data_IF_789029089911
#
_entry.id   IF_789029089911
#
_cell.length_a   1.000
_cell.length_b   1.000
_cell.length_c   1.000
_cell.angle_alpha   90.00
_cell.angle_beta   90.00
_cell.angle_gamma   90.00
#
_symmetry.space_group_name_H-M   'P 1'
#
loop_
_entity.id
_entity.type
_entity.pdbx_description
1 polymer ?
#
# COMPACT_ATOMS: atom_id res chain seq x y z
N UNK A 1 17.59 0.11 7.15
CA UNK A 1 16.26 0.67 8.52
C UNK A 1 15.78 -0.48 9.42
N UNK A 2 15.24 -0.57 9.97
CA UNK A 2 14.52 -1.89 10.52
C UNK A 2 12.98 -1.81 9.94
N UNK A 3 12.58 -2.84 10.12
CA UNK A 3 11.18 -3.53 9.28
C UNK A 3 10.20 -2.14 10.15
N UNK A 4 10.46 -2.34 11.01
CA UNK A 4 8.82 -1.36 11.80
C UNK A 4 9.20 0.54 11.16
N UNK A 5 10.17 0.54 11.13
CA UNK A 5 10.72 2.28 10.55
C UNK A 5 10.44 2.19 9.43
N UNK A 6 10.65 0.63 8.39
CA UNK A 6 10.05 1.04 6.70
C UNK A 6 8.72 0.74 7.09
N UNK A 7 7.81 0.23 7.62
CA UNK A 7 6.25 0.33 7.44
C UNK A 7 5.71 1.62 8.10
N UNK A 8 6.51 2.35 8.98
CA UNK A 8 6.36 3.71 9.03
C UNK A 8 6.13 4.90 8.29
N UNK A 9 7.27 4.94 7.84
CA UNK A 9 7.76 5.57 6.69
C UNK A 9 6.97 5.73 5.41
N UNK A 10 6.50 4.31 4.70
CA UNK A 10 5.71 3.90 3.88
C UNK A 10 4.16 4.21 4.07
N UNK A 11 3.58 4.29 5.13
CA UNK A 11 2.26 4.41 5.76
C UNK A 11 2.05 5.72 5.60
N UNK A 12 3.02 6.68 6.41
CA UNK A 12 2.66 7.97 6.27
C UNK A 12 3.08 9.04 4.71
N UNK A 13 3.65 7.70 3.98
CA UNK A 13 3.90 8.32 2.58
C UNK A 13 2.98 8.12 1.86
N UNK A 14 1.91 6.85 1.83
CA UNK A 14 1.02 6.44 1.16
C UNK A 14 -0.43 7.32 1.56
N UNK A 15 -0.22 7.40 2.82
CA UNK A 15 -1.52 8.45 3.77
C UNK A 15 -1.37 9.95 3.14
N UNK A 16 -0.25 10.45 3.23
CA UNK A 16 -0.04 11.70 2.55
C UNK A 16 -0.52 11.97 0.90
N UNK A 17 -0.11 11.02 -0.26
CA UNK A 17 0.14 10.66 -1.27
C UNK A 17 -1.84 10.65 -1.43
N UNK A 18 -2.81 10.08 -0.51
CA UNK A 18 -4.26 9.84 -1.07
C UNK A 18 -4.67 10.92 -0.09
N UNK A 19 -4.18 10.95 0.74
CA UNK A 19 -5.52 12.03 0.99
C UNK A 19 -6.15 12.94 0.44
N UNK A 20 -7.20 13.20 0.24
CA UNK A 20 -7.93 13.89 -0.49
C UNK A 20 -8.37 13.54 -1.29
N UNK A 21 -8.46 12.33 -1.75
CA UNK A 21 -8.25 11.61 -2.99
C UNK A 21 -10.10 10.88 -2.96
N UNK A 22 -11.27 11.56 -3.86
CA UNK A 22 -12.38 11.50 -4.05
C UNK A 22 -13.14 10.02 -4.62
N UNK A 23 -12.27 9.14 -5.25
CA UNK A 23 -12.96 8.27 -6.25
C UNK A 23 -13.33 7.13 -5.81
N UNK A 24 -12.63 6.87 -3.79
CA UNK A 24 -12.48 6.02 -3.43
C UNK A 24 -11.43 5.18 -3.55
N UNK A 25 -10.33 5.35 -3.59
CA UNK A 25 -9.15 5.16 -3.48
C UNK A 25 -8.18 6.24 -2.49
N UNK A 26 -9.03 6.74 -1.55
CA UNK A 26 -8.12 7.25 -0.23
C UNK A 26 -7.61 6.33 0.76
N UNK A 27 -7.23 7.29 1.64
CA UNK A 27 -6.01 6.58 2.69
C UNK A 27 -7.06 5.57 3.19
N UNK A 28 -8.22 5.94 3.53
CA UNK A 28 -9.26 4.87 4.16
C UNK A 28 -9.60 3.50 3.38
N UNK A 29 -9.74 3.41 2.19
CA UNK A 29 -9.68 2.25 1.36
C UNK A 29 -8.16 1.68 1.58
N UNK A 30 -7.31 2.33 1.61
CA UNK A 30 -5.91 1.36 1.86
C UNK A 30 -5.62 1.02 3.93
N UNK A 31 -6.37 2.16 4.57
CA UNK A 31 -6.15 0.93 6.00
C UNK A 31 -7.21 0.04 5.54
N UNK A 32 -8.39 0.16 5.42
CA UNK A 32 -8.84 -0.82 5.22
C UNK A 32 -8.72 -2.29 5.18
N UNK A 33 -7.94 -2.47 3.74
CA UNK A 33 -6.91 -3.46 2.92
C UNK A 33 -5.91 -4.07 3.62
N UNK A 34 -5.47 -2.89 4.11
CA UNK A 34 -4.33 -3.27 5.70
C UNK A 34 -4.25 -4.39 6.48
N UNK A 35 -5.82 -3.58 7.10
CA UNK A 35 -6.15 -4.56 8.19
C UNK A 35 -6.86 -6.06 7.73
N UNK A 36 -7.75 -6.02 6.89
CA UNK A 36 -8.15 -7.28 6.47
C UNK A 36 -6.76 -7.85 5.92
N UNK A 37 -5.92 -8.08 5.37
CA UNK A 37 -4.83 -8.48 4.94
C UNK A 37 -3.96 -8.77 6.05
N UNK A 38 -3.33 -8.12 7.41
CA UNK A 38 -3.01 -8.75 8.27
C UNK A 38 -3.47 -9.27 8.97
N UNK A 39 -4.76 -9.14 8.98
CA UNK A 39 -5.73 -10.45 9.80
C UNK A 39 -5.40 -11.82 8.93
N UNK A 40 -5.76 -12.37 7.50
CA UNK A 40 -5.54 -12.95 7.11
C UNK A 40 -4.20 -13.50 7.06
N UNK A 41 -3.09 -12.88 6.90
CA UNK A 41 -2.20 -13.04 6.98
C UNK A 41 -1.38 -13.58 8.34
N UNK A 42 -2.22 -13.63 9.56
CA UNK A 42 -1.88 -14.31 10.97
C UNK A 42 -2.64 -15.81 10.48
N UNK A 43 -4.03 -16.18 10.45
CA UNK A 43 -4.22 -17.16 10.27
C UNK A 43 -3.84 -17.69 9.25
N UNK A 44 -2.66 -17.64 8.23
CA UNK A 44 -2.54 -17.98 6.86
C UNK A 44 -0.72 -18.40 7.34
N UNK A 45 -0.42 -17.95 8.81
CA UNK A 45 1.26 -17.84 8.95
C UNK A 45 1.78 -16.94 8.04
N UNK A 46 1.45 -16.13 7.20
CA UNK A 46 2.42 -15.37 6.13
C UNK A 46 3.14 -14.83 6.90
N UNK A 47 3.99 -14.00 6.28
CA UNK A 47 5.33 -13.12 6.39
C UNK A 47 4.18 -11.81 6.33
N UNK A 48 4.08 -11.40 8.03
CA UNK A 48 3.58 -10.17 8.17
C UNK A 48 3.99 -8.85 7.54
N UNK A 49 5.32 -8.94 7.40
CA UNK A 49 6.05 -7.35 7.11
C UNK A 49 6.10 -7.66 5.60
N UNK A 50 5.69 -8.53 4.73
CA UNK A 50 5.63 -8.77 3.03
C UNK A 50 4.55 -8.09 2.93
N UNK A 51 3.07 -8.78 3.57
CA UNK A 51 1.79 -8.34 3.42
C UNK A 51 1.64 -7.32 3.62
N UNK A 52 1.83 -6.59 4.81
CA UNK A 52 1.75 -4.99 5.22
C UNK A 52 2.23 -4.27 4.14
N UNK A 53 3.51 -4.17 3.67
CA UNK A 53 4.01 -3.73 2.58
C UNK A 53 3.34 -3.58 0.94
N UNK A 54 2.73 -4.79 0.99
CA UNK A 54 2.28 -5.47 -0.12
C UNK A 54 1.02 -4.07 0.10
N UNK A 55 -0.05 -4.26 0.97
CA UNK A 55 -1.31 -3.86 1.33
C UNK A 55 -1.12 -1.96 1.20
N UNK A 56 -0.43 -1.65 1.86
CA UNK A 56 0.31 -0.29 1.93
C UNK A 56 0.39 0.34 0.29
N UNK A 57 1.23 -0.41 -0.54
CA UNK A 57 1.55 0.00 -1.90
C UNK A 57 0.52 -0.13 -2.76
N UNK A 58 -0.47 -1.51 -3.06
CA UNK A 58 -0.89 -1.66 -4.21
C UNK A 58 -1.96 -0.97 -5.26
N UNK A 59 -2.17 -0.18 -4.47
CA UNK A 59 -2.90 1.15 -4.99
C UNK A 59 -2.53 2.69 -5.32
N UNK A 60 -1.10 2.74 -4.73
CA UNK A 60 -0.17 3.83 -4.68
C UNK A 60 -0.11 4.32 -6.01
N UNK A 61 -0.17 4.01 -7.06
CA UNK A 61 -0.30 4.42 -8.45
C UNK A 61 -0.99 3.34 -9.09
N UNK A 62 -2.14 3.51 -8.62
CA UNK A 62 -3.86 3.01 -9.60
C UNK A 62 -3.72 3.48 -11.19
N UNK A 63 -3.40 2.17 -12.27
CA UNK A 63 -3.42 2.49 -12.90
C UNK A 63 -4.50 2.84 -13.75
N UNK A 64 -5.73 3.27 -13.19
CA UNK A 64 -6.76 3.95 -13.74
C UNK A 64 -6.81 5.25 -13.92
N UNK A 65 -5.18 5.71 -13.75
CA UNK A 65 -5.21 7.06 -13.55
C UNK A 65 -3.99 7.34 -14.75
N UNK A 66 -3.88 6.17 -15.36
CA UNK A 66 -2.77 6.01 -15.78
C UNK A 66 -2.68 5.17 -17.14
N UNK A 67 -3.90 5.24 -18.13
CA UNK A 67 -4.80 4.96 -19.24
C UNK A 67 -4.49 2.99 -19.07
N UNK A 68 -4.48 2.50 -17.41
CA UNK A 68 -4.69 0.83 -17.63
C UNK A 68 -3.36 0.30 -17.80
N UNK A 69 -2.17 1.06 -17.08
CA UNK A 69 -0.55 0.53 -17.41
C UNK A 69 -0.48 0.07 -16.10
N UNK A 70 -0.42 -1.24 -15.83
CA UNK A 70 -0.06 -2.16 -14.52
C UNK A 70 1.42 -1.54 -14.09
N UNK A 71 2.44 -1.26 -15.18
CA UNK A 71 3.87 -1.47 -14.64
C UNK A 71 4.21 -0.08 -13.78
N UNK A 72 3.37 0.64 -13.66
CA UNK A 72 3.12 2.25 -12.74
C UNK A 72 3.11 1.90 -11.65
N UNK A 73 2.76 1.13 -11.16
CA UNK A 73 2.37 0.41 -9.66
C UNK A 73 3.73 0.10 -9.11
N UNK A 74 4.11 -1.11 -9.70
CA UNK A 74 5.79 -2.02 -9.78
C UNK A 74 6.99 -0.69 -9.65
N UNK A 75 6.42 0.23 -10.74
CA UNK A 75 8.03 1.36 -10.86
C UNK A 75 7.71 2.24 -9.68
N UNK A 76 6.98 2.49 -8.97
CA UNK A 76 6.60 3.72 -8.19
C UNK A 76 6.79 3.09 -7.00
N UNK A 77 6.22 1.89 -6.71
CA UNK A 77 7.17 1.37 -5.39
C UNK A 77 8.73 0.85 -5.32
N UNK A 78 9.29 0.64 -6.02
CA UNK A 78 10.77 0.32 -6.40
C UNK A 78 11.01 1.93 -6.21
N UNK A 79 11.03 2.97 -6.61
CA UNK A 79 11.29 4.24 -6.66
C UNK A 79 11.48 4.79 -5.15
N UNK A 80 10.46 4.56 -4.42
CA UNK A 80 10.16 4.77 -3.12
C UNK A 80 11.26 3.90 -1.99
N UNK A 81 11.40 2.33 -2.28
CA UNK A 81 12.02 1.75 -2.00
C UNK A 81 13.45 1.80 -1.77
#
# INVERSE_FOLDING_TARGET
>A
MSKSLLLSKTENYVRKKLEGEGTGHDWWHIHRVRNTALKLAIEEKANLFIVEMAALLHDIADHKFHDGNEEIGPATAKKWL
#
